data_IF_502853661338
#
_entry.id   IF_502853661338
#
_cell.length_a   1.000
_cell.length_b   1.000
_cell.length_c   1.000
_cell.angle_alpha   90.00
_cell.angle_beta   90.00
_cell.angle_gamma   90.00
#
_symmetry.space_group_name_H-M   'P 1'
#
loop_
_entity.id
_entity.type
_entity.pdbx_description
1 polymer ?
#
# COMPACT_ATOMS: atom_id res chain seq x y z
N UNK A 1 -27.06 78.20 43.98
CA UNK A 1 -26.75 76.43 44.07
C UNK A 1 -28.46 76.14 42.86
N UNK A 2 -27.22 75.40 42.30
CA UNK A 2 -28.48 74.18 41.73
C UNK A 2 -27.59 73.38 41.44
N UNK A 3 -28.45 72.03 41.76
CA UNK A 3 -27.54 70.76 41.98
C UNK A 3 -27.83 69.59 40.54
N UNK A 4 -27.00 69.31 39.64
CA UNK A 4 -26.97 68.02 39.56
C UNK A 4 -28.34 67.37 38.82
N UNK A 5 -28.17 66.69 37.37
CA UNK A 5 -28.64 65.54 37.50
C UNK A 5 -27.62 65.08 36.07
N UNK A 6 -27.03 64.42 36.01
CA UNK A 6 -26.35 63.63 34.49
C UNK A 6 -27.00 62.56 34.60
N UNK A 7 -27.91 61.96 33.45
CA UNK A 7 -28.75 61.06 32.90
C UNK A 7 -27.30 60.02 32.03
N UNK A 8 -26.57 59.27 32.79
CA UNK A 8 -26.42 58.01 31.96
C UNK A 8 -26.78 57.18 31.30
N UNK A 9 -27.67 57.14 30.27
CA UNK A 9 -27.88 55.70 29.70
C UNK A 9 -27.16 54.78 29.17
N UNK A 10 -26.94 53.95 29.95
CA UNK A 10 -25.81 52.84 30.23
C UNK A 10 -26.31 51.95 29.05
N UNK A 11 -26.40 51.84 28.14
CA UNK A 11 -27.30 50.81 27.01
C UNK A 11 -26.23 49.16 27.73
N UNK A 12 -27.32 48.31 28.11
CA UNK A 12 -26.92 46.92 28.79
C UNK A 12 -26.34 46.19 27.39
N UNK A 13 -24.86 46.02 27.19
CA UNK A 13 -24.19 44.91 26.15
C UNK A 13 -24.64 43.65 26.69
N UNK A 14 -25.94 43.01 26.46
CA UNK A 14 -25.76 41.42 27.10
C UNK A 14 -25.23 40.57 25.97
N UNK A 15 -23.92 39.76 26.65
CA UNK A 15 -22.99 39.50 25.70
C UNK A 15 -23.91 38.15 25.98
N UNK A 16 -24.10 37.54 24.45
CA UNK A 16 -24.98 35.99 24.44
C UNK A 16 -24.04 35.09 24.12
N UNK A 17 -23.94 34.32 25.71
CA UNK A 17 -22.97 33.33 25.82
C UNK A 17 -24.02 32.06 25.15
N UNK A 18 -25.82 32.21 24.52
CA UNK A 18 -26.74 31.02 24.17
C UNK A 18 -26.44 30.80 22.85
N UNK A 19 -25.49 31.41 22.21
CA UNK A 19 -25.36 31.20 20.78
C UNK A 19 -24.29 29.73 20.54
N UNK A 20 -22.96 29.69 21.50
CA UNK A 20 -22.07 28.67 21.57
C UNK A 20 -22.31 27.82 22.41
N UNK A 21 -23.11 27.65 22.82
CA UNK A 21 -23.53 26.67 23.93
C UNK A 21 -24.50 25.75 23.00
N UNK A 22 -25.28 26.64 21.97
CA UNK A 22 -26.77 25.84 21.30
C UNK A 22 -25.51 25.11 20.14
N UNK A 23 -24.46 26.09 19.55
CA UNK A 23 -23.31 25.84 18.17
C UNK A 23 -23.04 24.43 18.90
N UNK A 24 -22.18 24.20 20.05
CA UNK A 24 -21.25 23.22 20.44
C UNK A 24 -22.04 22.03 20.35
N UNK A 25 -23.46 21.97 21.06
CA UNK A 25 -24.59 21.07 21.55
C UNK A 25 -24.72 20.47 20.26
N UNK A 26 -24.77 21.47 19.03
CA UNK A 26 -25.31 20.88 17.62
C UNK A 26 -24.52 20.01 16.65
N UNK A 27 -22.81 20.51 17.22
CA UNK A 27 -21.48 19.81 16.70
C UNK A 27 -21.43 18.64 16.74
N UNK A 28 -21.65 18.05 18.60
CA UNK A 28 -21.20 16.98 19.40
C UNK A 28 -22.61 16.08 18.93
N UNK A 29 -23.82 16.71 19.01
CA UNK A 29 -25.16 15.67 18.33
C UNK A 29 -24.74 15.45 16.86
N UNK A 30 -24.31 16.30 16.05
CA UNK A 30 -24.37 15.99 14.56
C UNK A 30 -23.25 15.03 14.09
N UNK A 31 -22.33 14.95 15.13
CA UNK A 31 -20.71 14.10 15.40
C UNK A 31 -21.53 12.73 15.82
N UNK A 32 -22.22 13.06 16.64
CA UNK A 32 -23.10 11.18 17.03
C UNK A 32 -23.58 10.66 16.04
N UNK A 33 -24.35 11.77 15.58
CA UNK A 33 -25.63 11.11 14.62
C UNK A 33 -25.09 10.52 13.55
N UNK A 34 -23.60 11.38 12.71
CA UNK A 34 -22.51 10.85 12.13
C UNK A 34 -22.16 9.36 12.00
N UNK A 35 -21.35 9.13 13.41
CA UNK A 35 -20.91 7.81 13.80
C UNK A 35 -22.05 6.92 13.71
N UNK A 36 -23.23 7.00 14.62
CA UNK A 36 -24.36 5.81 14.44
C UNK A 36 -24.66 5.53 13.40
N UNK A 37 -25.15 6.51 12.05
CA UNK A 37 -24.91 6.11 10.65
C UNK A 37 -23.63 5.47 9.73
N UNK A 38 -22.99 5.99 10.39
CA UNK A 38 -21.48 4.97 9.87
C UNK A 38 -21.52 3.54 10.37
N UNK A 39 -21.75 3.54 11.89
CA UNK A 39 -21.87 2.28 12.38
C UNK A 39 -22.96 1.88 12.35
N UNK A 40 -24.07 1.86 12.12
CA UNK A 40 -25.49 1.16 11.38
C UNK A 40 -25.09 0.83 9.75
N UNK A 41 -24.47 1.61 8.66
CA UNK A 41 -24.10 1.22 7.73
C UNK A 41 -22.86 -0.14 7.54
N UNK A 42 -22.18 0.10 8.43
CA UNK A 42 -21.43 -0.99 8.75
C UNK A 42 -21.79 -2.54 9.24
N UNK A 43 -22.67 -2.15 9.87
CA UNK A 43 -23.73 -3.08 10.22
C UNK A 43 -24.61 -4.21 9.96
N UNK A 44 -25.80 -2.88 8.61
CA UNK A 44 -26.33 -3.78 7.56
C UNK A 44 -26.31 -3.40 6.56
N UNK A 45 -25.21 -2.82 6.04
CA UNK A 45 -25.34 -1.94 4.63
C UNK A 45 -24.31 -3.24 4.47
N UNK A 46 -23.73 -3.06 3.80
CA UNK A 46 -22.81 -3.85 2.13
C UNK A 46 -21.45 -3.16 2.08
N UNK A 47 -20.59 -2.91 2.88
CA UNK A 47 -19.19 -2.40 2.99
C UNK A 47 -18.51 -3.29 1.82
N UNK A 48 -17.47 -2.76 0.92
CA UNK A 48 -16.65 -3.77 0.14
C UNK A 48 -15.24 -4.45 0.99
N UNK A 49 -15.75 -5.49 1.34
CA UNK A 49 -15.19 -5.90 1.92
C UNK A 49 -14.69 -7.37 1.16
N UNK A 50 -15.61 -8.21 0.08
CA UNK A 50 -15.02 -9.18 -0.49
C UNK A 50 -14.06 -8.89 -1.87
N UNK A 51 -12.55 -9.47 -1.53
CA UNK A 51 -11.87 -9.37 -2.52
C UNK A 51 -12.38 -9.40 -4.26
N UNK A 52 -13.43 -9.48 -4.40
CA UNK A 52 -14.14 -9.56 -5.21
C UNK A 52 -14.97 -7.98 -5.62
N UNK A 53 -14.88 -7.45 -4.55
CA UNK A 53 -15.97 -6.25 -4.45
C UNK A 53 -15.18 -5.26 -5.15
N UNK A 54 -15.84 -3.76 -6.01
CA UNK A 54 -14.98 -3.37 -6.72
C UNK A 54 -14.40 -2.16 -5.51
N UNK A 55 -13.18 -1.75 -5.85
CA UNK A 55 -11.97 -1.37 -5.38
C UNK A 55 -12.63 0.22 -4.63
N UNK A 56 -12.65 0.34 -3.57
CA UNK A 56 -13.04 1.50 -3.20
C UNK A 56 -12.05 2.51 -2.83
N UNK A 57 -12.51 4.03 -2.90
CA UNK A 57 -11.64 5.34 -3.29
C UNK A 57 -10.90 5.19 -2.61
N UNK A 58 -11.03 4.63 -1.29
CA UNK A 58 -10.09 4.90 -0.01
C UNK A 58 -8.92 3.88 0.23
N UNK A 59 -9.00 2.78 -0.36
CA UNK A 59 -8.11 1.44 -0.07
C UNK A 59 -6.69 2.12 -0.50
N UNK A 60 -6.33 2.92 -1.01
CA UNK A 60 -5.14 2.81 -2.36
C UNK A 60 -4.31 4.11 -0.37
N UNK A 61 -5.47 5.02 -0.24
CA UNK A 61 -5.23 5.93 1.03
C UNK A 61 -4.67 5.06 2.29
N UNK A 62 -5.33 3.92 2.27
CA UNK A 62 -5.26 3.14 3.57
C UNK A 62 -3.52 2.46 3.88
N UNK A 63 -3.69 1.99 2.28
CA UNK A 63 -2.67 0.74 2.40
C UNK A 63 -1.23 0.96 1.29
N UNK A 64 -1.46 1.26 0.43
CA UNK A 64 -0.42 1.19 -0.83
C UNK A 64 0.27 2.37 -0.32
N UNK A 65 -0.45 3.93 -0.18
CA UNK A 65 -0.04 5.34 -0.31
C UNK A 65 0.78 5.66 1.05
N UNK A 66 0.69 5.14 2.25
CA UNK A 66 1.25 5.29 3.03
C UNK A 66 2.43 4.24 3.36
N UNK A 67 2.25 3.30 3.07
CA UNK A 67 3.36 1.82 2.39
C UNK A 67 4.56 2.34 1.58
N UNK A 68 3.88 3.14 0.74
CA UNK A 68 5.02 3.95 -0.37
C UNK A 68 5.80 4.61 0.33
N UNK A 69 4.64 5.70 1.23
CA UNK A 69 5.86 7.03 1.77
C UNK A 69 6.70 6.51 2.99
N UNK A 70 6.60 5.44 3.42
CA UNK A 70 7.15 4.78 4.64
C UNK A 70 8.48 4.28 4.30
N UNK A 71 8.30 3.46 3.05
CA UNK A 71 9.51 2.61 1.88
C UNK A 71 10.40 3.49 1.68
N UNK A 72 10.24 4.72 1.32
CA UNK A 72 10.66 5.69 0.72
C UNK A 72 11.56 6.28 1.89
N UNK A 73 10.96 7.09 3.19
CA UNK A 73 11.64 7.49 4.13
C UNK A 73 12.67 6.36 4.73
N UNK A 74 12.31 5.38 4.83
CA UNK A 74 12.94 3.99 5.72
C UNK A 74 14.35 3.72 4.64
N UNK A 75 14.16 4.03 3.13
CA UNK A 75 14.91 3.01 2.57
C UNK A 75 16.55 3.35 2.38
N UNK A 76 17.15 1.71 2.72
CA UNK A 76 18.47 1.96 2.90
C UNK A 76 19.31 2.14 1.68
N UNK A 77 20.68 1.89 1.70
CA UNK A 77 21.24 1.47 0.43
C UNK A 77 21.74 0.02 1.09
N UNK A 78 21.84 -0.44 -0.90
CA UNK A 78 22.33 -1.96 -0.67
C UNK A 78 24.07 -1.95 -0.10
N UNK A 79 24.09 -2.92 0.57
CA UNK A 79 25.96 -3.24 0.66
C UNK A 79 26.31 -3.41 -0.21
N UNK A 80 25.82 -4.05 -0.89
CA UNK A 80 26.74 -4.84 -2.06
C UNK A 80 25.96 -4.63 -3.70
N UNK A 81 26.97 -4.41 -4.72
CA UNK A 81 26.37 -4.12 -5.77
C UNK A 81 25.45 -5.33 -6.45
N UNK A 82 24.71 -5.02 -7.36
CA UNK A 82 24.40 -5.95 -8.31
C UNK A 82 24.91 -6.94 -9.17
N UNK A 83 24.92 -8.33 -9.16
CA UNK A 83 25.96 -9.39 -9.74
C UNK A 83 25.56 -10.13 -10.48
N UNK A 84 25.66 -11.14 -11.18
CA UNK A 84 25.08 -12.35 -11.92
C UNK A 84 24.98 -13.21 -10.27
N UNK A 85 26.31 -13.73 -9.23
CA UNK A 85 25.72 -14.11 -8.57
C UNK A 85 24.49 -13.78 -7.00
N UNK A 86 24.57 -12.61 -7.41
CA UNK A 86 23.58 -11.65 -6.47
C UNK A 86 22.08 -12.35 -6.75
N UNK A 87 21.82 -12.20 -8.29
CA UNK A 87 20.64 -12.71 -8.74
C UNK A 87 20.78 -13.93 -9.13
N UNK A 88 21.55 -15.13 -8.70
CA UNK A 88 21.03 -16.29 -9.13
C UNK A 88 20.67 -16.76 -7.83
N UNK A 89 21.29 -16.44 -6.35
CA UNK A 89 21.20 -16.85 -5.24
C UNK A 89 19.36 -16.17 -5.05
N UNK A 90 19.30 -14.65 -5.41
CA UNK A 90 18.03 -13.92 -5.49
C UNK A 90 16.87 -14.95 -6.30
N UNK A 91 16.90 -15.60 -6.86
CA UNK A 91 16.17 -15.96 -8.26
C UNK A 91 15.56 -17.88 -7.51
N UNK A 92 16.16 -18.19 -6.82
CA UNK A 92 15.95 -19.30 -6.28
C UNK A 92 14.95 -19.15 -4.98
N UNK A 93 15.28 -18.24 -4.47
CA UNK A 93 14.34 -17.25 -2.78
C UNK A 93 13.22 -16.92 -3.84
N UNK A 94 13.28 -16.31 -5.01
CA UNK A 94 12.31 -15.50 -5.37
C UNK A 94 10.93 -16.35 -5.89
N UNK A 95 11.64 -17.60 -6.45
CA UNK A 95 11.05 -18.68 -7.23
C UNK A 95 10.38 -19.14 -5.70
N UNK A 96 10.71 -19.29 -4.45
CA UNK A 96 9.83 -20.17 -3.76
C UNK A 96 8.52 -19.59 -3.08
N UNK A 97 9.35 -18.22 -2.74
CA UNK A 97 8.27 -17.51 -2.24
C UNK A 97 7.42 -16.28 -2.63
N UNK A 98 7.84 -15.84 -3.83
CA UNK A 98 7.44 -15.01 -4.44
C UNK A 98 6.56 -15.04 -5.79
N UNK A 99 6.68 -16.21 -6.67
CA UNK A 99 6.23 -16.84 -7.73
C UNK A 99 4.85 -17.02 -7.72
N UNK A 100 4.19 -17.51 -6.50
CA UNK A 100 2.84 -17.98 -6.14
C UNK A 100 1.78 -16.41 -6.60
N UNK A 101 2.58 -15.45 -6.35
CA UNK A 101 1.45 -14.09 -6.07
C UNK A 101 2.13 -13.17 -7.12
N UNK A 102 3.48 -13.21 -7.39
CA UNK A 102 4.07 -12.27 -8.39
C UNK A 102 4.65 -12.70 -10.01
N UNK A 103 4.32 -13.86 -10.05
CA UNK A 103 4.59 -14.46 -11.38
C UNK A 103 6.27 -14.95 -11.73
N UNK A 104 6.35 -15.09 -12.82
CA UNK A 104 7.83 -15.75 -13.09
C UNK A 104 8.14 -14.89 -14.50
N UNK A 105 8.95 -14.69 -15.35
CA UNK A 105 9.28 -14.34 -16.79
C UNK A 105 8.40 -15.29 -17.21
N UNK A 106 7.81 -14.45 -18.01
CA UNK A 106 6.52 -15.34 -19.19
C UNK A 106 5.01 -15.87 -18.70
N UNK A 107 5.51 -15.98 -17.11
CA UNK A 107 4.31 -16.35 -16.39
C UNK A 107 3.58 -15.98 -15.18
N UNK A 108 2.66 -14.96 -15.99
CA UNK A 108 1.73 -13.92 -14.40
C UNK A 108 1.29 -15.04 -13.61
N UNK A 109 1.15 -14.78 -12.49
CA UNK A 109 0.49 -15.46 -11.26
C UNK A 109 -1.28 -15.49 -11.47
N UNK A 110 -2.09 -16.36 -11.55
CA UNK A 110 -3.44 -15.79 -11.37
C UNK A 110 -3.91 -15.97 -9.96
N UNK A 111 -2.95 -16.23 -8.99
CA UNK A 111 -3.61 -15.74 -7.89
C UNK A 111 -3.47 -14.18 -7.46
N UNK A 112 -2.30 -13.73 -7.69
CA UNK A 112 -1.61 -12.49 -7.77
C UNK A 112 -2.73 -11.43 -8.39
N UNK A 113 -3.09 -11.91 -9.34
CA UNK A 113 -3.64 -10.76 -10.41
C UNK A 113 -5.46 -11.07 -9.59
N UNK A 114 -5.74 -12.19 -8.78
CA UNK A 114 -7.01 -12.14 -7.81
C UNK A 114 -7.02 -11.18 -6.65
N UNK A 115 -5.82 -10.94 -6.30
CA UNK A 115 -5.65 -9.97 -4.74
C UNK A 115 -6.19 -8.71 -5.12
N UNK A 116 -6.82 -8.63 -3.48
CA UNK A 116 -6.72 -7.04 -3.55
C UNK A 116 -6.21 -6.25 -2.40
N UNK A 117 -5.82 -5.34 -2.55
CA UNK A 117 -5.19 -4.97 -4.29
C UNK A 117 -3.99 -5.91 -5.32
N UNK A 118 -4.54 -5.67 -5.91
CA UNK A 118 -4.20 -6.94 -7.05
C UNK A 118 -2.10 -6.82 -7.04
N UNK A 119 -1.34 -7.72 -6.60
CA UNK A 119 -0.06 -8.03 -6.48
C UNK A 119 0.53 -7.62 -8.02
N UNK A 120 1.73 -6.92 -8.49
CA UNK A 120 2.20 -6.58 -9.67
C UNK A 120 2.88 -7.95 -10.12
N UNK A 121 2.76 -8.34 -10.87
CA UNK A 121 3.53 -8.97 -12.09
C UNK A 121 5.15 -8.70 -12.51
N UNK A 122 5.91 -8.72 -12.08
CA UNK A 122 6.97 -8.26 -12.21
C UNK A 122 7.77 -8.12 -13.55
N UNK A 123 7.71 -9.33 -14.06
CA UNK A 123 8.22 -10.20 -15.30
C UNK A 123 7.21 -9.45 -16.28
N UNK A 124 6.02 -9.19 -16.12
CA UNK A 124 4.83 -8.93 -17.01
C UNK A 124 5.05 -7.44 -17.64
N UNK A 125 4.75 -7.57 -18.77
CA UNK A 125 4.99 -5.57 -19.70
C UNK A 125 4.17 -4.79 -19.38
N UNK A 126 3.19 -5.15 -18.65
CA UNK A 126 1.76 -3.98 -17.84
C UNK A 126 2.58 -3.74 -16.87
N UNK A 127 3.24 -4.57 -15.89
CA UNK A 127 3.59 -3.48 -14.49
C UNK A 127 4.84 -3.45 -15.11
N UNK A 128 5.50 -3.46 -15.39
CA UNK A 128 7.13 -3.30 -15.77
C UNK A 128 7.17 -1.33 -14.73
N UNK A 129 6.28 -0.67 -14.98
CA UNK A 129 6.80 0.40 -14.20
C UNK A 129 7.01 0.52 -12.70
N UNK A 130 6.40 -0.42 -12.21
CA UNK A 130 5.99 -0.59 -10.60
C UNK A 130 7.18 -0.36 -9.90
N UNK A 131 8.25 -1.10 -10.78
CA UNK A 131 9.66 -1.49 -10.31
C UNK A 131 10.87 -0.27 -10.71
N UNK A 132 10.21 0.34 -12.48
CA UNK A 132 11.13 1.20 -12.86
C UNK A 132 11.41 2.39 -11.93
N UNK A 133 10.58 2.75 -11.17
CA UNK A 133 10.10 4.08 -10.02
C UNK A 133 10.72 3.83 -8.53
N UNK A 134 11.28 2.79 -8.62
CA UNK A 134 11.83 2.26 -7.39
C UNK A 134 13.07 1.85 -6.83
N UNK A 135 13.36 2.77 -5.85
CA UNK A 135 14.89 2.12 -5.27
C UNK A 135 15.11 0.76 -4.54
N UNK A 136 16.50 0.22 -4.77
CA UNK A 136 16.50 -0.74 -4.07
C UNK A 136 16.07 -0.92 -2.73
N UNK A 137 16.08 0.06 -1.82
CA UNK A 137 15.84 0.20 -0.31
C UNK A 137 14.14 0.13 -0.18
N UNK A 138 13.83 0.90 -1.55
CA UNK A 138 12.24 0.30 -1.06
C UNK A 138 11.40 -0.80 -1.25
N UNK A 139 12.63 -1.34 -2.02
CA UNK A 139 11.97 -2.85 -2.34
C UNK A 139 12.24 -3.80 -1.19
N UNK A 140 13.53 -3.56 -0.31
CA UNK A 140 13.83 -4.28 0.45
C UNK A 140 12.85 -4.09 1.47
N UNK A 141 12.59 -2.19 1.74
CA UNK A 141 11.55 -2.43 2.95
C UNK A 141 10.16 -3.03 2.93
N UNK A 142 9.63 -3.22 1.40
CA UNK A 142 8.38 -3.95 1.17
C UNK A 142 8.67 -5.28 1.72
N UNK A 143 9.65 -5.90 1.20
CA UNK A 143 9.75 -7.48 1.37
C UNK A 143 10.57 -7.66 2.81
N UNK A 144 10.91 -6.41 3.57
CA UNK A 144 10.87 -7.13 4.66
C UNK A 144 9.88 -6.67 5.48
N UNK A 145 9.57 -5.97 5.15
CA UNK A 145 7.97 -5.81 6.33
C UNK A 145 6.75 -5.83 5.86
N UNK A 146 6.39 -6.33 4.79
CA UNK A 146 5.68 -6.27 3.76
C UNK A 146 4.51 -5.66 4.20
N UNK A 147 3.21 -5.73 3.52
CA UNK A 147 2.65 -4.49 3.31
C UNK A 147 1.07 -4.68 3.99
N UNK A 148 1.12 -4.12 5.03
CA UNK A 148 -0.76 -4.70 5.92
C UNK A 148 -1.90 -4.32 4.65
N UNK A 149 -2.95 -5.34 4.88
CA UNK A 149 -4.22 -5.34 3.97
C UNK A 149 -3.98 -5.36 2.43
N UNK A 150 -2.71 -6.40 1.96
CA UNK A 150 -2.79 -6.42 0.25
C UNK A 150 -2.26 -8.32 0.47
N UNK A 151 -2.15 -9.11 1.57
CA UNK A 151 -2.01 -10.22 1.60
C UNK A 151 -0.16 -10.56 1.12
N UNK A 152 0.68 -9.79 1.00
CA UNK A 152 2.10 -9.46 1.24
C UNK A 152 2.89 -9.70 2.49
N UNK A 153 3.41 -10.61 2.73
CA UNK A 153 3.83 -11.14 3.95
C UNK A 153 4.97 -10.42 4.49
N UNK A 154 5.83 -10.10 5.78
CA UNK A 154 6.98 -9.46 6.29
C UNK A 154 8.19 -10.89 6.33
N UNK A 155 8.89 -10.75 5.19
CA UNK A 155 10.11 -11.69 5.26
C UNK A 155 11.54 -11.68 6.12
N UNK A 156 11.32 -10.40 6.99
CA UNK A 156 12.33 -10.01 7.94
C UNK A 156 12.85 -10.76 8.84
N UNK A 157 11.73 -12.06 8.73
CA UNK A 157 11.90 -12.77 9.96
C UNK A 157 12.58 -14.31 9.29
N UNK A 158 11.95 -14.28 8.03
CA UNK A 158 12.28 -15.53 7.16
C UNK A 158 13.47 -15.51 6.48
N UNK A 159 14.06 -14.70 5.95
CA UNK A 159 15.41 -13.98 5.09
C UNK A 159 16.65 -13.77 5.76
N UNK A 160 17.83 -13.73 5.60
CA UNK A 160 18.55 -12.66 5.99
C UNK A 160 18.84 -11.52 5.58
N UNK A 161 19.43 -10.77 6.32
CA UNK A 161 19.68 -9.37 5.61
C UNK A 161 20.14 -9.44 4.11
N UNK A 162 21.47 -10.15 3.87
CA UNK A 162 21.79 -10.70 2.65
C UNK A 162 20.73 -10.77 1.97
N UNK A 163 19.84 -11.71 1.96
CA UNK A 163 19.07 -12.39 1.11
C UNK A 163 17.82 -10.97 -0.03
N UNK A 164 17.70 -10.43 1.83
CA UNK A 164 16.71 -9.39 1.17
C UNK A 164 17.06 -8.26 0.20
N UNK A 165 18.22 -7.99 0.75
CA UNK A 165 19.04 -6.96 -0.18
C UNK A 165 19.51 -7.94 -1.89
N UNK A 166 19.31 -9.36 -2.20
CA UNK A 166 19.78 -10.14 -3.37
C UNK A 166 18.51 -9.92 -4.03
N UNK A 167 17.11 -10.01 -3.40
CA UNK A 167 15.59 -10.49 -3.88
C UNK A 167 15.72 -8.70 -4.32
N UNK A 168 15.78 -7.93 -3.53
CA UNK A 168 15.30 -6.33 -3.83
C UNK A 168 16.67 -6.11 -5.36
N UNK A 169 17.47 -5.67 -5.47
CA UNK A 169 18.75 -5.22 -6.25
C UNK A 169 18.17 -6.75 -7.70
N UNK A 170 17.85 -7.94 -7.64
CA UNK A 170 17.23 -9.11 -8.78
C UNK A 170 15.99 -7.86 -9.01
N UNK A 171 15.28 -7.90 -8.32
CA UNK A 171 13.86 -6.98 -8.78
C UNK A 171 14.10 -5.75 -9.16
N UNK A 172 15.07 -5.06 -8.89
CA UNK A 172 15.16 -4.03 -9.08
C UNK A 172 15.94 -3.87 -11.04
N UNK A 173 16.41 -4.84 -10.74
CA UNK A 173 17.22 -5.25 -12.66
C UNK A 173 16.27 -6.09 -13.06
N UNK A 174 14.59 -6.24 -12.83
CA UNK A 174 14.31 -7.15 -13.36
C UNK A 174 13.43 -6.11 -14.82
N UNK A 175 13.71 -4.97 -14.21
CA UNK A 175 12.99 -4.23 -15.45
C UNK A 175 13.83 -4.13 -16.94
N UNK A 176 15.17 -4.41 -16.69
CA UNK A 176 16.03 -4.42 -17.82
C UNK A 176 16.39 -6.02 -18.61
N UNK A 177 16.88 -6.51 -19.13
CA UNK A 177 17.16 -7.80 -19.73
C UNK A 177 18.09 -8.33 -18.52
N UNK A 178 17.41 -9.91 -17.47
CA UNK A 178 18.50 -10.34 -16.70
C UNK A 178 19.39 -11.65 -17.63
N UNK A 179 20.06 -11.73 -17.40
CA UNK A 179 21.18 -12.75 -17.43
C UNK A 179 20.61 -14.26 -17.79
N UNK A 180 20.72 -14.95 -18.93
CA UNK A 180 20.15 -16.29 -18.95
C UNK A 180 20.38 -17.39 -18.16
N UNK A 181 21.44 -17.58 -17.36
CA UNK A 181 21.02 -18.58 -16.19
C UNK A 181 20.18 -17.84 -14.97
N UNK A 182 20.04 -16.70 -14.67
CA UNK A 182 18.73 -16.69 -13.69
C UNK A 182 18.23 -16.25 -14.29
N UNK A 183 17.77 -16.26 -15.40
CA UNK A 183 15.80 -16.61 -15.99
C UNK A 183 15.91 -18.08 -16.06
N UNK A 184 16.48 -18.63 -16.59
CA UNK A 184 16.89 -20.29 -16.42
C UNK A 184 15.83 -20.57 -14.75
N UNK A 185 16.74 -20.27 -13.77
CA UNK A 185 16.63 -20.09 -12.53
C UNK A 185 14.86 -19.66 -12.09
N UNK A 186 14.24 -18.71 -12.82
CA UNK A 186 13.47 -17.67 -12.51
C UNK A 186 12.08 -19.19 -12.92
N UNK A 187 12.44 -19.91 -13.89
CA UNK A 187 11.27 -20.79 -14.94
C UNK A 187 11.26 -22.01 -14.19
N UNK A 188 12.81 -22.42 -14.08
CA UNK A 188 13.03 -23.16 -13.33
C UNK A 188 11.33 -24.99 -12.71
N UNK A 189 11.33 -25.64 -13.14
CA UNK A 189 10.20 -26.35 -12.35
C UNK A 189 8.75 -25.98 -12.69
N UNK A 190 9.01 -24.94 -13.77
CA UNK A 190 7.32 -24.27 -13.80
C UNK A 190 7.03 -24.84 -15.07
N UNK A 191 5.64 -24.98 -15.06
CA UNK A 191 4.93 -25.70 -16.25
C UNK A 191 5.39 -25.30 -17.81
N UNK A 192 5.47 -25.58 -18.64
CA UNK A 192 5.59 -24.80 -20.30
C UNK A 192 4.91 -24.17 -20.05
N UNK A 193 5.22 -22.20 -21.00
CA UNK A 193 4.32 -21.68 -21.08
C UNK A 193 2.78 -22.01 -22.14
N UNK A 194 1.69 -22.12 -21.10
CA UNK A 194 0.55 -22.23 -21.71
C UNK A 194 0.23 -21.06 -23.12
N UNK A 195 0.22 -21.65 -24.40
CA UNK A 195 -0.49 -20.56 -25.09
C UNK A 195 -1.13 -19.67 -24.92
N UNK A 196 -1.42 -18.46 -24.68
CA UNK A 196 -2.34 -18.02 -24.16
C UNK A 196 -3.62 -17.24 -24.42
N UNK A 197 -4.66 -18.14 -24.05
CA UNK A 197 -5.74 -18.53 -24.07
C UNK A 197 -6.82 -17.18 -24.85
N UNK A 198 -6.27 -16.67 -25.62
CA UNK A 198 -7.28 -15.88 -26.33
C UNK A 198 -8.49 -16.14 -26.14
N UNK A 199 -9.03 -15.74 -25.02
CA UNK A 199 -10.50 -15.96 -24.38
C UNK A 199 -11.42 -14.89 -25.62
N UNK A 200 -12.39 -15.34 -26.51
CA UNK A 200 -13.16 -14.49 -27.34
C UNK A 200 -14.03 -12.90 -26.48
#
# INVERSE_FOLDING_TARGET
MAKQSRNSGRSNRRGGSNGVGKFIFGMFFGAALTLLTIAAWMRFGKPPVAVSDAASLWEPLVASVPANARAKSEAKTPPFPASEDTFEAAAKLYRQQCVSCHGAPGQSSTTGRAMSPRAPQFFSPQDKSVLASQKPGEIYWKTAYGIRRTGMPAFGKTFTDTQLWQISLLLQASNGELPDPVRALLTEGLPPLQPTEIKP
#
